data_IF_471293293293
#
_entry.id   IF_471293293293
#
_cell.length_a   1.000
_cell.length_b   1.000
_cell.length_c   1.000
_cell.angle_alpha   90.00
_cell.angle_beta   90.00
_cell.angle_gamma   90.00
#
_symmetry.space_group_name_H-M   'P 1'
#
loop_
_entity.id
_entity.type
_entity.pdbx_description
1 polymer ?
#
# COMPACT_ATOMS: atom_id res chain seq x y z
N UNK A 1 7.68 -2.27 -1.57
CA UNK A 1 7.90 -0.64 -2.17
C UNK A 1 8.75 -0.89 -3.40
N UNK A 2 8.28 0.12 -4.67
CA UNK A 2 9.26 -0.08 -5.50
C UNK A 2 10.68 0.59 -5.40
N UNK A 3 11.47 -0.26 -5.53
CA UNK A 3 13.11 0.49 -4.84
C UNK A 3 13.79 1.06 -5.68
N UNK A 4 13.32 0.85 -6.81
CA UNK A 4 14.30 1.50 -7.94
C UNK A 4 13.24 0.88 -9.42
N UNK A 5 13.79 1.65 -10.37
CA UNK A 5 12.78 1.56 -12.09
C UNK A 5 14.35 1.97 -12.75
N UNK A 6 14.51 1.26 -13.48
CA UNK A 6 15.66 0.95 -14.65
C UNK A 6 14.99 1.38 -16.05
N UNK A 7 15.64 1.90 -16.83
CA UNK A 7 15.12 1.44 -18.48
C UNK A 7 16.08 1.74 -18.96
N UNK A 8 16.16 0.62 -20.18
CA UNK A 8 17.09 0.16 -20.98
C UNK A 8 16.53 0.50 -22.95
N UNK A 9 17.00 0.95 -23.28
CA UNK A 9 17.16 1.15 -25.01
C UNK A 9 17.99 0.33 -25.90
N UNK A 10 17.76 1.02 -27.05
CA UNK A 10 18.37 -0.41 -27.95
C UNK A 10 19.84 -0.46 -27.72
N UNK A 11 20.41 -1.55 -27.86
CA UNK A 11 21.74 -2.07 -27.34
C UNK A 11 21.87 -2.05 -26.02
N UNK A 12 20.87 -2.15 -25.52
CA UNK A 12 21.24 -2.37 -23.19
C UNK A 12 21.46 -1.16 -23.20
N UNK A 13 21.50 -0.07 -24.20
CA UNK A 13 21.59 1.07 -23.29
C UNK A 13 21.21 1.96 -22.08
N UNK A 14 21.29 2.35 -20.97
CA UNK A 14 21.08 2.90 -19.65
C UNK A 14 20.19 4.02 -20.37
N UNK A 15 18.94 4.41 -20.69
CA UNK A 15 18.27 5.40 -20.93
C UNK A 15 18.20 6.06 -19.74
N UNK A 16 17.43 5.64 -18.58
CA UNK A 16 16.87 6.07 -17.60
C UNK A 16 17.13 4.79 -16.51
N UNK A 17 17.14 5.51 -14.87
CA UNK A 17 17.77 4.92 -13.21
C UNK A 17 16.72 5.93 -12.97
N UNK A 18 15.97 4.68 -11.78
CA UNK A 18 15.72 5.84 -10.59
C UNK A 18 15.41 4.77 -9.66
N UNK A 19 16.51 5.17 -8.19
CA UNK A 19 16.56 4.42 -6.77
C UNK A 19 15.71 5.54 -6.05
N UNK A 20 14.58 4.72 -5.38
CA UNK A 20 14.49 5.02 -4.01
C UNK A 20 14.79 4.50 -2.53
N UNK A 21 15.68 3.55 -2.80
CA UNK A 21 16.00 3.15 -1.42
C UNK A 21 17.98 3.04 -2.16
N UNK A 22 18.50 3.42 -1.22
CA UNK A 22 20.32 3.14 -1.68
C UNK A 22 20.43 1.61 -1.55
N UNK A 23 21.07 1.14 -2.81
CA UNK A 23 21.59 -0.06 -2.68
C UNK A 23 23.07 -0.24 -2.00
N UNK A 24 23.19 -1.32 -0.98
CA UNK A 24 24.34 -1.59 -0.73
C UNK A 24 25.31 -1.76 -1.53
N UNK A 25 25.28 -2.10 -2.85
CA UNK A 25 26.13 -1.53 -4.16
C UNK A 25 25.51 -1.14 -5.16
N UNK A 26 25.76 0.41 -5.71
CA UNK A 26 24.85 0.75 -6.71
C UNK A 26 25.43 0.13 -8.23
N UNK A 27 27.03 0.03 -8.24
CA UNK A 27 27.90 -0.59 -9.40
C UNK A 27 27.19 -1.86 -9.76
N UNK A 28 27.52 -2.89 -8.43
CA UNK A 28 26.92 -4.06 -8.34
C UNK A 28 25.85 -4.60 -9.21
N UNK A 29 24.85 -3.69 -8.77
CA UNK A 29 23.17 -3.89 -9.00
C UNK A 29 23.29 -3.93 -10.56
N UNK A 30 23.64 -2.37 -11.41
CA UNK A 30 24.19 -1.85 -12.47
C UNK A 30 24.37 -2.91 -13.32
N UNK A 31 25.65 -3.48 -13.21
CA UNK A 31 26.59 -4.75 -13.66
C UNK A 31 25.66 -5.84 -14.05
N UNK A 32 24.82 -6.07 -12.88
CA UNK A 32 24.05 -7.04 -12.31
C UNK A 32 22.72 -6.93 -13.82
N UNK A 33 22.39 -5.68 -14.46
CA UNK A 33 21.09 -5.62 -14.69
C UNK A 33 21.24 -5.55 -16.41
N UNK A 34 22.79 -4.67 -16.55
CA UNK A 34 22.94 -5.04 -17.75
C UNK A 34 23.77 -6.42 -18.15
N UNK A 35 23.92 -7.39 -17.65
CA UNK A 35 24.87 -8.45 -18.13
C UNK A 35 23.06 -9.73 -17.74
N UNK A 36 22.47 -9.27 -16.89
CA UNK A 36 20.84 -9.93 -17.19
C UNK A 36 19.81 -9.31 -18.58
N UNK A 37 20.16 -8.23 -19.06
CA UNK A 37 19.93 -7.83 -20.04
C UNK A 37 19.97 -8.37 -21.61
N UNK A 38 21.84 -8.65 -21.04
CA UNK A 38 22.40 -9.64 -22.42
C UNK A 38 22.11 -10.81 -22.36
N UNK A 39 21.44 -11.22 -21.56
CA UNK A 39 20.54 -13.02 -21.12
C UNK A 39 18.74 -12.72 -21.75
N UNK A 40 18.69 -11.55 -21.84
CA UNK A 40 17.04 -11.59 -21.68
C UNK A 40 17.13 -11.49 -23.36
N UNK A 41 18.03 -10.53 -23.83
CA UNK A 41 17.99 -10.05 -25.57
C UNK A 41 17.86 -11.63 -26.29
N UNK A 42 18.74 -12.58 -25.94
CA UNK A 42 18.67 -14.19 -26.00
C UNK A 42 17.31 -14.60 -26.06
N UNK A 43 16.35 -14.63 -24.94
CA UNK A 43 15.16 -15.23 -24.89
C UNK A 43 13.97 -14.16 -25.40
N UNK A 44 13.25 -15.07 -26.49
CA UNK A 44 11.86 -14.35 -26.65
C UNK A 44 10.87 -14.36 -25.73
N UNK A 45 10.74 -12.95 -24.70
CA UNK A 45 9.84 -13.28 -24.09
C UNK A 45 8.44 -12.55 -24.51
N UNK A 46 8.49 -12.39 -25.71
CA UNK A 46 7.01 -11.36 -26.13
C UNK A 46 6.47 -10.12 -25.24
N UNK A 47 5.24 -10.35 -25.05
CA UNK A 47 4.63 -9.16 -23.77
C UNK A 47 4.44 -9.22 -22.50
N UNK A 48 5.27 -10.88 -22.24
CA UNK A 48 5.23 -11.49 -20.88
C UNK A 48 6.16 -10.68 -19.71
N UNK A 49 5.65 -10.30 -18.70
CA UNK A 49 6.26 -9.95 -17.65
C UNK A 49 6.77 -10.92 -16.51
N UNK A 50 8.39 -11.26 -16.79
CA UNK A 50 8.95 -12.08 -15.93
C UNK A 50 9.39 -11.43 -14.39
N UNK A 51 9.56 -12.67 -13.42
CA UNK A 51 10.35 -12.16 -12.35
C UNK A 51 11.09 -12.71 -11.68
N UNK A 52 12.27 -12.31 -10.84
CA UNK A 52 13.59 -13.34 -10.72
C UNK A 52 13.50 -12.65 -9.00
N UNK A 53 14.10 -13.82 -8.09
CA UNK A 53 13.65 -13.21 -6.63
C UNK A 53 15.31 -12.65 -6.19
N UNK A 54 15.55 -11.57 -5.69
CA UNK A 54 16.84 -11.32 -4.99
C UNK A 54 16.65 -11.89 -3.71
N UNK A 55 18.14 -11.55 -2.87
CA UNK A 55 17.61 -11.82 -1.53
C UNK A 55 16.90 -10.94 -0.71
N UNK A 56 16.56 -10.00 -0.56
CA UNK A 56 15.50 -8.98 -0.33
C UNK A 56 14.42 -8.59 -0.99
N UNK A 57 14.44 -8.47 -2.21
CA UNK A 57 13.84 -7.57 -3.22
C UNK A 57 13.30 -8.67 -4.10
N UNK A 58 12.60 -8.31 -5.15
CA UNK A 58 11.96 -9.24 -6.33
C UNK A 58 12.47 -8.05 -7.61
N UNK A 59 13.23 -8.39 -8.67
CA UNK A 59 13.35 -7.75 -9.84
C UNK A 59 12.44 -8.24 -10.87
N UNK A 60 11.62 -7.24 -11.40
CA UNK A 60 10.47 -7.60 -12.33
C UNK A 60 11.13 -7.33 -13.99
N UNK A 61 11.18 -7.89 -14.98
CA UNK A 61 11.55 -7.47 -16.23
C UNK A 61 10.28 -7.61 -17.44
N UNK A 62 10.38 -6.72 -18.09
CA UNK A 62 9.62 -7.06 -19.60
C UNK A 62 10.43 -6.27 -20.69
N UNK A 63 10.54 -7.03 -21.99
CA UNK A 63 11.03 -6.24 -23.17
C UNK A 63 10.06 -5.89 -24.15
N UNK A 64 9.91 -4.65 -24.43
CA UNK A 64 8.70 -4.39 -25.46
C UNK A 64 9.57 -3.80 -26.85
N UNK A 65 10.14 -4.23 -28.26
CA UNK A 65 11.05 -3.77 -28.88
C UNK A 65 12.13 -3.94 -28.71
N UNK A 66 12.98 -2.88 -28.80
CA UNK A 66 14.72 -2.40 -28.66
C UNK A 66 14.50 -2.08 -27.20
N UNK A 67 13.60 -2.11 -26.52
CA UNK A 67 13.41 -1.24 -24.86
C UNK A 67 13.11 -2.50 -23.92
N UNK A 68 13.44 -2.67 -22.62
CA UNK A 68 13.58 -3.19 -21.66
C UNK A 68 13.73 -2.22 -20.71
N UNK A 69 11.98 -2.79 -19.54
CA UNK A 69 11.65 -2.13 -18.55
C UNK A 69 12.38 -3.23 -17.02
N UNK A 70 12.95 -2.33 -16.27
CA UNK A 70 13.34 -3.55 -14.94
C UNK A 70 12.24 -2.55 -13.94
N UNK A 71 11.98 -3.12 -12.85
CA UNK A 71 11.06 -2.43 -11.97
C UNK A 71 11.72 -3.41 -10.52
N UNK A 72 12.35 -2.78 -9.35
CA UNK A 72 12.86 -3.36 -8.16
C UNK A 72 11.71 -3.19 -6.99
N UNK A 73 10.90 -4.53 -6.70
CA UNK A 73 10.09 -4.07 -5.83
C UNK A 73 10.47 -4.91 -4.19
N UNK A 74 9.58 -4.78 -3.16
CA UNK A 74 10.17 -5.84 -1.84
C UNK A 74 9.38 -6.94 -2.49
N UNK A 75 9.75 -8.24 -1.83
CA UNK A 75 8.99 -9.71 -1.78
C UNK A 75 7.71 -9.43 -1.62
N UNK A 76 7.40 -8.56 -0.50
CA UNK A 76 6.23 -8.67 0.42
C UNK A 76 5.15 -7.77 -0.62
N UNK A 77 5.21 -6.87 -1.54
CA UNK A 77 4.16 -6.23 -2.59
C UNK A 77 3.40 -7.23 -3.17
N UNK A 78 2.21 -7.00 -3.59
CA UNK A 78 1.51 -8.18 -4.49
C UNK A 78 1.77 -8.03 -6.11
N UNK A 79 2.32 -9.78 -6.53
CA UNK A 79 2.74 -9.22 -7.94
C UNK A 79 2.01 -8.49 -8.75
N UNK A 80 0.42 -8.77 -8.61
CA UNK A 80 -0.55 -8.22 -9.55
C UNK A 80 -0.10 -6.85 -9.66
N UNK A 81 -0.12 -5.96 -8.62
CA UNK A 81 0.05 -4.70 -8.91
C UNK A 81 1.51 -4.23 -9.32
N UNK A 82 2.54 -4.91 -9.03
CA UNK A 82 3.77 -4.69 -9.30
C UNK A 82 3.59 -4.79 -11.24
N UNK A 83 2.48 -5.73 -11.70
CA UNK A 83 2.64 -6.47 -12.92
C UNK A 83 2.08 -5.17 -13.54
N UNK A 84 0.75 -4.81 -12.93
CA UNK A 84 0.37 -3.34 -13.70
C UNK A 84 0.84 -2.26 -14.06
N UNK A 85 1.82 -1.82 -12.88
CA UNK A 85 2.77 -0.77 -12.89
C UNK A 85 3.67 -0.46 -13.91
N UNK A 86 4.27 -2.15 -14.20
CA UNK A 86 5.55 -2.23 -15.57
C UNK A 86 4.57 -2.05 -16.68
N UNK A 87 3.30 -2.48 -16.93
CA UNK A 87 2.55 -2.58 -17.98
C UNK A 87 2.23 -1.01 -18.35
N UNK A 88 1.64 -0.43 -17.48
CA UNK A 88 1.92 1.11 -17.05
C UNK A 88 2.72 1.79 -17.78
N UNK A 89 4.46 1.64 -17.04
CA UNK A 89 5.16 2.00 -17.87
C UNK A 89 5.82 1.96 -18.79
N UNK A 90 5.70 0.78 -19.57
CA UNK A 90 5.51 0.22 -20.95
C UNK A 90 4.81 0.74 -22.11
N UNK A 91 3.79 0.98 -21.82
CA UNK A 91 2.65 1.82 -22.21
C UNK A 91 2.82 2.94 -22.54
N UNK A 92 3.08 3.60 -21.41
CA UNK A 92 3.27 5.31 -21.13
C UNK A 92 4.64 5.51 -22.14
N UNK A 93 5.60 4.73 -21.84
CA UNK A 93 6.98 5.38 -22.24
C UNK A 93 6.92 4.77 -23.72
N UNK A 94 6.06 3.73 -24.44
CA UNK A 94 6.19 3.51 -25.98
C UNK A 94 4.94 4.42 -26.74
N UNK A 95 4.32 5.21 -26.00
CA UNK A 95 3.35 6.10 -26.65
C UNK A 95 3.94 7.58 -26.41
N UNK A 96 4.54 8.08 -25.53
CA UNK A 96 4.64 9.50 -25.33
C UNK A 96 6.13 9.55 -24.87
N UNK A 97 7.27 8.37 -24.51
CA UNK A 97 8.43 9.14 -24.55
C UNK A 97 9.06 8.74 -25.85
N UNK A 98 9.58 7.45 -26.11
CA UNK A 98 9.70 6.69 -27.15
C UNK A 98 10.21 7.68 -28.43
N UNK A 99 8.37 8.71 -29.01
CA UNK A 99 8.60 9.29 -30.12
C UNK A 99 10.01 10.80 -29.74
N UNK A 100 9.44 11.16 -28.64
CA UNK A 100 10.55 12.26 -27.98
C UNK A 100 11.95 11.89 -28.55
N UNK A 101 12.63 10.87 -27.48
CA UNK A 101 13.69 10.35 -27.92
C UNK A 101 14.02 9.93 -28.91
N UNK A 102 13.61 9.14 -29.93
CA UNK A 102 14.59 9.02 -31.28
C UNK A 102 14.43 10.30 -32.03
N UNK A 103 13.43 11.75 -31.83
CA UNK A 103 13.38 12.69 -32.53
C UNK A 103 14.89 13.36 -31.75
N UNK A 104 15.71 12.86 -31.10
CA UNK A 104 16.89 13.63 -29.77
C UNK A 104 16.23 14.34 -29.50
N UNK A 105 14.99 14.75 -28.42
CA UNK A 105 14.73 15.64 -28.37
C UNK A 105 15.04 15.30 -25.92
N UNK A 106 14.64 16.24 -25.65
CA UNK A 106 15.13 15.96 -23.88
C UNK A 106 13.53 15.54 -23.53
N UNK A 107 13.78 13.86 -22.98
CA UNK A 107 12.62 14.10 -22.19
C UNK A 107 12.51 14.28 -21.10
N UNK A 108 11.12 15.71 -20.89
CA UNK A 108 10.88 15.83 -19.97
C UNK A 108 9.88 15.37 -19.26
N UNK A 109 9.30 15.09 -17.58
CA UNK A 109 8.23 14.33 -17.51
C UNK A 109 8.47 13.17 -16.86
N UNK A 110 9.45 12.32 -17.44
CA UNK A 110 9.25 11.16 -17.21
C UNK A 110 9.92 11.09 -16.06
N UNK A 111 10.90 11.86 -15.11
CA UNK A 111 10.81 11.27 -13.52
C UNK A 111 9.69 11.53 -12.95
N UNK A 112 8.55 12.92 -13.06
CA UNK A 112 7.38 12.83 -12.65
C UNK A 112 6.48 11.75 -12.85
N UNK A 113 6.62 10.76 -13.93
CA UNK A 113 6.02 9.92 -14.26
C UNK A 113 6.32 8.90 -13.44
N UNK A 114 7.57 8.06 -13.70
CA UNK A 114 8.32 7.18 -12.78
C UNK A 114 8.07 7.67 -11.36
N UNK A 115 7.84 8.93 -10.60
CA UNK A 115 7.28 9.02 -9.29
C UNK A 115 6.22 8.38 -9.12
N UNK A 116 5.43 9.11 -9.95
CA UNK A 116 3.54 8.46 -10.08
C UNK A 116 3.48 7.71 -9.56
N UNK A 117 3.94 6.53 -10.10
CA UNK A 117 4.23 5.04 -10.27
C UNK A 117 5.24 4.28 -9.16
N UNK A 118 6.28 4.93 -8.68
CA UNK A 118 6.74 4.33 -7.42
C UNK A 118 6.35 4.56 -6.82
N UNK A 119 5.42 5.52 -5.91
CA UNK A 119 4.54 6.00 -5.27
C UNK A 119 3.95 4.67 -4.85
N UNK A 120 4.53 3.47 -3.89
CA UNK A 120 4.25 2.27 -3.05
C UNK A 120 2.51 2.65 -2.52
N UNK A 121 1.25 2.19 -3.10
CA UNK A 121 0.23 2.71 -3.01
C UNK A 121 0.46 1.74 -1.18
N UNK A 122 -0.26 2.69 -0.28
CA UNK A 122 -0.05 2.55 1.41
C UNK A 122 -1.05 1.98 1.90
N UNK A 123 -0.85 0.62 1.89
CA UNK A 123 -1.89 -0.42 2.17
C UNK A 123 -2.33 0.14 3.64
N UNK A 124 -3.54 0.10 3.67
CA UNK A 124 -4.57 0.56 4.66
C UNK A 124 -5.09 -0.39 5.03
N UNK A 125 -4.94 -1.12 6.29
CA UNK A 125 -5.88 -2.11 6.91
C UNK A 125 -6.97 -1.76 7.71
N UNK A 126 -8.42 -2.52 7.50
CA UNK A 126 -9.61 -1.75 8.74
C UNK A 126 -9.39 -3.11 9.23
N UNK A 127 -9.51 -3.41 10.64
CA UNK A 127 -9.56 -4.32 11.50
C UNK A 127 -10.78 -4.00 12.51
N UNK A 128 -10.88 -5.20 13.02
CA UNK A 128 -12.30 -5.04 14.13
C UNK A 128 -13.56 -6.03 14.55
N UNK A 129 -14.07 -6.47 15.23
CA UNK A 129 -15.20 -7.88 15.27
C UNK A 129 -16.67 -7.64 14.30
N UNK A 130 -17.01 -8.16 14.17
CA UNK A 130 -18.48 -8.58 13.59
C UNK A 130 -19.39 -6.91 14.00
N UNK A 131 -20.31 -6.68 13.20
CA UNK A 131 -21.02 -5.80 13.58
C UNK A 131 -20.53 -4.03 13.98
N UNK A 132 -19.59 -3.81 14.54
CA UNK A 132 -18.56 -3.04 14.64
C UNK A 132 -18.53 -1.44 13.59
N UNK A 133 -18.95 -2.15 12.11
CA UNK A 133 -19.36 -0.72 10.81
C UNK A 133 -18.56 -0.45 10.05
N UNK A 134 -17.09 -2.09 9.65
CA UNK A 134 -15.96 -2.11 9.31
C UNK A 134 -16.38 -1.31 7.50
N UNK A 135 -17.56 -2.39 7.12
CA UNK A 135 -18.30 -2.27 5.70
C UNK A 135 -18.86 -0.49 5.34
N UNK A 136 -19.16 -0.37 6.63
CA UNK A 136 -20.09 1.02 5.98
C UNK A 136 -19.41 2.03 6.33
N UNK A 137 -17.68 1.77 7.45
CA UNK A 137 -16.99 3.11 7.05
C UNK A 137 -16.00 2.93 5.38
N UNK A 138 -16.50 1.59 5.10
CA UNK A 138 -15.48 1.46 4.00
C UNK A 138 -16.57 2.44 1.93
N UNK A 139 -17.80 2.22 2.41
CA UNK A 139 -18.81 3.05 1.42
C UNK A 139 -18.18 4.45 1.92
N UNK A 140 -18.64 4.87 3.56
CA UNK A 140 -18.03 6.37 3.58
C UNK A 140 -17.27 6.53 2.92
N UNK A 141 -15.61 6.30 3.13
CA UNK A 141 -14.68 6.73 2.38
C UNK A 141 -14.28 6.83 1.04
N UNK A 142 -15.15 5.51 0.02
CA UNK A 142 -15.38 5.67 -1.30
C UNK A 142 -16.73 6.97 -1.33
N UNK A 143 -17.01 7.32 -0.53
CA UNK A 143 -18.34 8.09 -1.44
C UNK A 143 -19.74 7.37 -2.13
N UNK A 144 -19.45 6.04 -1.53
CA UNK A 144 -20.98 5.51 -1.99
C UNK A 144 -22.34 5.21 -1.20
N UNK A 145 -22.46 4.42 -1.78
CA UNK A 145 -24.34 4.38 -0.91
C UNK A 145 -23.96 3.81 0.62
N UNK A 146 -24.44 4.44 1.14
CA UNK A 146 -24.23 3.50 2.83
C UNK A 146 -25.23 1.88 2.44
N UNK A 147 -24.88 0.90 3.32
CA UNK A 147 -25.03 -0.32 3.23
C UNK A 147 -26.78 0.22 4.47
N UNK A 148 -27.89 0.10 4.01
CA UNK A 148 -28.87 0.48 4.79
C UNK A 148 -29.44 -1.49 5.59
N UNK A 149 -28.96 -2.60 5.43
CA UNK A 149 -29.13 -3.85 6.19
C UNK A 149 -27.71 -4.12 6.08
N UNK A 150 -27.71 -5.13 7.64
CA UNK A 150 -26.21 -5.46 7.95
C UNK A 150 -26.25 -6.91 7.51
N UNK A 151 -25.55 -6.72 6.81
CA UNK A 151 -25.41 -9.00 5.78
C UNK A 151 -23.87 -8.59 5.93
N UNK A 152 -23.97 -9.82 6.98
CA UNK A 152 -22.32 -10.62 7.45
C UNK A 152 -21.21 -10.73 6.20
N UNK A 153 -20.48 -9.63 5.90
CA UNK A 153 -19.33 -10.24 5.05
C UNK A 153 -18.86 -11.25 4.67
N UNK A 154 -18.56 -11.99 3.97
CA UNK A 154 -18.11 -13.02 3.92
C UNK A 154 -16.61 -12.89 2.76
N UNK A 155 -15.69 -13.29 3.07
CA UNK A 155 -14.04 -13.19 2.60
C UNK A 155 -13.65 -11.52 3.12
N UNK A 156 -13.14 -11.18 1.71
CA UNK A 156 -12.08 -9.94 1.96
C UNK A 156 -12.69 -8.98 0.49
N UNK A 157 -12.77 -8.02 1.03
CA UNK A 157 -12.86 -6.93 0.15
C UNK A 157 -11.79 -5.66 -0.28
N UNK A 158 -10.82 -5.97 -1.46
CA UNK A 158 -9.90 -4.89 -1.36
C UNK A 158 -10.82 -4.26 -2.50
N UNK A 159 -10.44 -2.35 -1.86
CA UNK A 159 -10.95 -1.62 -2.79
C UNK A 159 -10.15 -0.11 -2.82
N UNK A 160 -8.97 0.23 -4.15
CA UNK A 160 -9.34 1.50 -4.45
C UNK A 160 -9.71 2.70 -3.97
N UNK A 161 -8.85 3.91 -3.11
CA UNK A 161 -9.73 4.39 -2.42
C UNK A 161 -10.03 5.93 -3.67
N UNK A 162 -10.53 7.07 -3.73
CA UNK A 162 -10.60 8.29 -5.08
C UNK A 162 -9.20 8.69 -4.66
N UNK A 163 -9.02 9.42 -5.55
CA UNK A 163 -7.43 10.36 -5.55
C UNK A 163 -7.76 11.56 -4.34
N UNK A 164 -8.25 11.80 -4.03
CA UNK A 164 -8.58 12.94 -2.65
C UNK A 164 -8.16 11.86 -1.43
N UNK A 165 -7.10 10.63 -1.62
CA UNK A 165 -7.16 10.14 -0.25
C UNK A 165 -5.58 10.22 -0.44
N UNK A 166 -4.78 10.96 -1.22
CA UNK A 166 -3.45 10.76 -1.78
C UNK A 166 -3.79 9.54 -2.31
N UNK A 167 -2.37 9.50 -3.37
CA UNK A 167 -2.59 7.83 -4.15
C UNK A 167 -1.64 6.54 -2.98
N UNK A 168 -3.24 6.20 -2.42
CA UNK A 168 -3.05 5.38 -0.90
C UNK A 168 -3.82 4.18 -1.58
N UNK A 169 -3.77 2.72 -1.90
CA UNK A 169 -4.27 1.86 -2.14
C UNK A 169 -4.93 1.43 -0.65
N UNK A 170 -6.45 1.55 -0.36
CA UNK A 170 -7.07 1.53 1.11
C UNK A 170 -7.07 -0.29 0.65
N UNK A 171 -6.60 -1.30 1.59
CA UNK A 171 -7.01 -2.43 1.21
C UNK A 171 -7.84 -3.10 2.41
N UNK A 172 -8.98 -3.55 2.35
CA UNK A 172 -10.16 -3.44 3.24
C UNK A 172 -10.18 -5.01 3.61
N UNK A 173 -9.91 -5.49 4.56
CA UNK A 173 -10.02 -6.91 5.44
C UNK A 173 -11.11 -6.75 6.24
N UNK A 174 -12.56 -6.43 5.58
CA UNK A 174 -14.21 -6.82 5.76
C UNK A 174 -14.09 -8.11 6.47
N UNK A 175 -13.17 -8.66 7.22
CA UNK A 175 -13.10 -10.09 7.90
C UNK A 175 -14.35 -10.43 8.20
N UNK A 176 -15.14 -11.42 8.33
CA UNK A 176 -16.50 -11.30 9.15
C UNK A 176 -15.76 -11.69 10.53
N UNK A 177 -15.86 -11.12 11.39
CA UNK A 177 -15.50 -11.20 12.49
C UNK A 177 -15.96 -12.54 13.74
N UNK A 178 -16.55 -13.66 12.83
CA UNK A 178 -16.63 -14.79 13.21
C UNK A 178 -15.08 -15.67 13.40
N UNK A 179 -14.93 -15.67 15.05
CA UNK A 179 -13.78 -16.08 16.00
C UNK A 179 -12.62 -17.42 14.94
N UNK A 180 -13.97 -18.26 13.87
CA UNK A 180 -13.07 -19.16 13.52
C UNK A 180 -11.85 -18.66 11.87
N UNK A 181 -11.72 -16.85 11.56
CA UNK A 181 -11.52 -16.58 10.71
C UNK A 181 -9.48 -15.77 11.29
N UNK A 182 -9.39 -15.85 12.53
CA UNK A 182 -8.45 -15.59 13.73
C UNK A 182 -6.75 -15.47 12.72
N UNK A 183 -6.72 -17.01 11.96
CA UNK A 183 -5.23 -17.26 11.60
C UNK A 183 -5.27 -16.79 10.01
N UNK A 184 -6.16 -16.05 9.55
CA UNK A 184 -6.05 -15.39 7.99
C UNK A 184 -5.60 -13.58 8.60
N UNK A 185 -5.92 -13.40 10.08
CA UNK A 185 -5.80 -11.87 10.09
C UNK A 185 -4.46 -11.17 10.04
N UNK A 186 -3.50 -12.13 10.82
CA UNK A 186 -2.01 -11.88 10.20
C UNK A 186 -1.42 -11.68 8.70
N UNK A 187 -2.31 -12.90 8.09
CA UNK A 187 -1.71 -12.48 6.44
C UNK A 187 -1.98 -11.54 6.33
N UNK A 188 -3.76 -11.25 6.59
CA UNK A 188 -4.29 -9.88 6.12
C UNK A 188 -3.42 -8.55 6.06
N UNK A 189 -3.22 -8.24 7.49
CA UNK A 189 -2.56 -6.91 7.85
C UNK A 189 -0.76 -6.90 7.00
N UNK A 190 -0.19 -8.46 7.07
CA UNK A 190 0.73 -8.38 6.55
C UNK A 190 1.40 -7.43 5.48
N UNK A 191 2.45 -6.51 5.74
CA UNK A 191 2.58 -5.19 5.03
C UNK A 191 1.95 -4.01 4.92
N UNK A 192 0.95 -3.90 5.89
CA UNK A 192 -0.09 -2.97 6.35
C UNK A 192 0.94 -1.96 7.02
N UNK A 193 1.05 -0.52 6.04
CA UNK A 193 1.55 0.70 6.57
C UNK A 193 0.71 1.23 7.90
N UNK A 194 -0.79 1.51 7.50
CA UNK A 194 -1.75 1.72 8.74
C UNK A 194 -2.47 0.84 9.06
N UNK A 195 -2.51 0.43 10.29
CA UNK A 195 -3.84 -0.79 10.38
C UNK A 195 -4.87 0.50 11.45
N UNK A 196 -6.49 0.32 10.66
CA UNK A 196 -7.24 1.53 11.66
C UNK A 196 -8.60 0.27 12.64
N UNK A 197 -7.60 -0.09 13.59
CA UNK A 197 -8.70 -0.50 14.21
C UNK A 197 -10.28 0.21 15.12
N UNK A 198 -11.19 -0.52 14.13
CA UNK A 198 -12.73 0.23 14.49
C UNK A 198 -13.23 -0.64 15.43
N UNK A 199 -14.27 -0.06 16.63
CA UNK A 199 -14.92 -0.49 17.58
C UNK A 199 -16.39 -0.11 17.32
N UNK A 200 -17.55 -0.71 18.10
CA UNK A 200 -18.72 0.18 18.20
C UNK A 200 -18.92 0.52 19.58
N UNK A 201 -17.95 1.06 19.82
CA UNK A 201 -17.51 2.07 21.17
C UNK A 201 -17.96 1.24 22.51
N UNK A 202 -18.74 0.09 22.71
CA UNK A 202 -19.38 -0.87 23.85
C UNK A 202 -18.27 -1.64 24.53
N UNK A 203 -18.48 -1.10 25.82
CA UNK A 203 -17.16 -1.62 26.99
C UNK A 203 -16.61 -2.71 25.98
N UNK A 204 -17.55 -3.88 26.33
CA UNK A 204 -17.21 -4.98 25.91
C UNK A 204 -16.53 -5.14 24.43
N UNK A 205 -16.85 -4.56 23.06
CA UNK A 205 -16.07 -4.93 22.01
C UNK A 205 -14.71 -3.69 21.93
N UNK A 206 -14.87 -2.81 23.33
CA UNK A 206 -13.43 -2.10 22.82
C UNK A 206 -12.37 -2.97 24.11
N UNK A 207 -12.60 -3.91 25.26
CA UNK A 207 -11.85 -4.69 25.92
C UNK A 207 -11.43 -5.98 24.40
N UNK A 208 -12.21 -6.71 23.99
CA UNK A 208 -12.63 -7.50 22.61
C UNK A 208 -11.40 -6.95 22.02
N UNK A 209 -11.32 -5.84 21.40
CA UNK A 209 -10.82 -5.02 20.83
C UNK A 209 -9.19 -4.96 20.47
N UNK A 210 -9.00 -4.55 22.14
CA UNK A 210 -7.64 -4.40 22.49
C UNK A 210 -6.82 -5.51 22.40
N UNK A 211 -7.25 -7.17 22.05
CA UNK A 211 -6.71 -8.41 21.62
C UNK A 211 -6.11 -7.85 20.19
N UNK A 212 -6.60 -7.28 19.25
CA UNK A 212 -6.51 -6.64 18.21
C UNK A 212 -5.18 -5.89 18.15
N UNK A 213 -5.16 -5.00 18.72
CA UNK A 213 -3.93 -4.21 18.77
C UNK A 213 -2.46 -4.85 19.29
N UNK A 214 -2.83 -5.73 20.01
CA UNK A 214 -1.26 -7.03 20.78
C UNK A 214 -1.32 -7.61 18.87
N UNK A 215 -1.99 -8.56 18.05
CA UNK A 215 -2.05 -9.03 17.12
C UNK A 215 -1.25 -8.21 15.89
N UNK A 216 -1.62 -6.93 15.54
CA UNK A 216 -0.86 -6.26 15.16
C UNK A 216 0.55 -5.55 15.20
N UNK A 217 0.77 -5.49 16.16
CA UNK A 217 2.33 -5.44 16.87
C UNK A 217 2.88 -6.57 16.77
N UNK A 218 2.37 -7.80 17.31
CA UNK A 218 2.83 -8.84 16.83
C UNK A 218 3.43 -8.83 15.24
N UNK A 219 2.47 -8.98 14.52
CA UNK A 219 2.69 -9.32 12.99
C UNK A 219 3.27 -8.32 12.24
N UNK A 220 3.06 -7.29 12.44
CA UNK A 220 3.46 -5.82 11.16
C UNK A 220 3.81 -4.56 12.52
N UNK A 221 4.99 -4.96 12.85
CA UNK A 221 5.15 -3.85 14.32
C UNK A 221 5.70 -2.40 14.12
N UNK A 222 5.79 -2.21 12.40
CA UNK A 222 6.27 -0.82 11.97
C UNK A 222 5.01 -0.10 11.59
N UNK A 223 3.92 -1.01 11.31
CA UNK A 223 2.81 -0.42 11.06
C UNK A 223 1.74 1.01 11.73
N UNK A 224 1.68 1.91 11.50
CA UNK A 224 1.05 2.79 12.01
C UNK A 224 -0.37 2.21 12.86
N UNK A 225 -0.86 2.46 13.88
CA UNK A 225 -1.81 1.81 14.28
C UNK A 225 -2.68 3.19 14.84
N UNK A 226 -4.47 3.26 14.45
CA UNK A 226 -4.89 4.47 14.97
C UNK A 226 -6.67 3.52 15.33
N UNK A 227 -7.06 4.07 16.64
CA UNK A 227 -8.08 3.46 16.84
C UNK A 227 -9.35 4.37 16.35
N UNK A 228 -10.45 3.65 15.54
CA UNK A 228 -11.91 4.24 15.59
C UNK A 228 -12.58 4.16 16.36
N UNK A 229 -13.45 5.13 17.08
CA UNK A 229 -14.69 5.05 17.71
C UNK A 229 -15.79 5.16 17.28
N UNK A 230 -16.34 3.78 16.74
CA UNK A 230 -18.15 4.20 15.81
C UNK A 230 -18.99 3.65 16.61
N UNK A 231 -20.15 4.75 16.15
CA UNK A 231 -21.29 4.66 16.71
C UNK A 231 -21.50 5.63 18.13
N UNK A 232 -21.03 6.79 17.85
CA UNK A 232 -20.94 8.02 18.50
C UNK A 232 -22.28 8.27 18.82
N UNK A 233 -23.51 7.87 18.22
CA UNK A 233 -24.44 8.86 17.80
C UNK A 233 -25.13 7.77 19.12
N UNK A 234 -24.63 6.75 19.57
CA UNK A 234 -25.33 5.91 21.11
C UNK A 234 -24.79 6.50 21.51
N UNK A 235 -26.12 6.09 22.77
CA UNK A 235 -26.43 6.86 23.87
C UNK A 235 -24.78 6.03 25.29
N UNK A 236 -24.74 4.71 24.95
CA UNK A 236 -24.28 3.54 25.61
C UNK A 236 -22.82 3.95 25.06
N UNK A 237 -22.44 4.56 24.13
CA UNK A 237 -20.96 4.48 23.65
C UNK A 237 -19.93 5.46 24.51
N UNK A 238 -19.30 4.56 24.41
CA UNK A 238 -17.73 4.86 25.32
C UNK A 238 -16.75 6.42 24.26
N UNK A 239 -16.58 7.49 25.25
CA UNK A 239 -16.26 8.12 24.42
C UNK A 239 -14.42 8.14 23.77
N UNK A 240 -14.38 8.61 22.46
CA UNK A 240 -13.30 8.40 21.95
C UNK A 240 -12.04 8.52 23.05
N UNK A 241 -11.52 8.85 23.44
CA UNK A 241 -10.36 9.18 24.47
C UNK A 241 -10.93 7.87 25.51
N UNK A 242 -11.53 7.91 25.78
CA UNK A 242 -11.62 6.44 26.89
C UNK A 242 -11.43 4.90 26.40
N UNK A 243 -12.33 4.75 24.78
CA UNK A 243 -11.59 3.92 23.75
C UNK A 243 -10.07 3.80 23.83
N UNK A 244 -9.34 4.98 23.77
CA UNK A 244 -8.01 4.93 23.32
C UNK A 244 -7.63 4.66 24.02
N UNK A 245 -7.54 5.18 25.38
CA UNK A 245 -7.19 4.79 26.61
C UNK A 245 -6.98 3.07 27.08
N UNK A 246 -8.48 2.79 26.60
CA UNK A 246 -8.46 1.16 26.87
C UNK A 246 -7.43 0.41 25.74
N UNK A 247 -7.19 0.62 24.62
CA UNK A 247 -7.17 0.00 23.18
C UNK A 247 -5.90 0.40 23.52
N UNK A 248 -5.13 1.60 23.80
CA UNK A 248 -3.59 1.92 23.67
C UNK A 248 -3.34 2.84 22.47
N UNK A 249 -3.76 3.10 22.05
CA UNK A 249 -3.92 4.20 20.36
C UNK A 249 -4.15 5.24 20.26
N UNK A 250 -4.30 6.36 19.74
CA UNK A 250 -4.28 7.51 19.54
C UNK A 250 -5.85 6.83 18.43
N UNK A 251 -7.12 7.70 18.98
CA UNK A 251 -8.89 6.87 18.72
C UNK A 251 -9.29 8.12 18.48
N UNK A 252 -10.08 8.19 17.45
CA UNK A 252 -10.98 8.92 16.56
C UNK A 252 -12.06 8.91 16.91
N UNK A 253 -13.34 9.60 17.00
CA UNK A 253 -15.14 9.48 16.96
C UNK A 253 -15.68 9.27 15.34
N UNK A 254 -16.13 8.24 15.21
CA UNK A 254 -16.89 8.33 14.15
C UNK A 254 -18.39 8.03 14.30
N UNK A 255 -19.30 8.16 13.36
CA UNK A 255 -20.92 7.51 13.14
C UNK A 255 -20.55 7.17 11.44
N UNK A 256 -20.18 6.30 11.49
CA UNK A 256 -20.23 5.67 9.93
C UNK A 256 -21.14 5.68 9.06
N UNK A 257 -22.40 5.97 9.66
CA UNK A 257 -24.06 6.35 8.66
C UNK A 257 -24.00 7.82 8.08
N UNK A 258 -22.93 8.74 8.73
CA UNK A 258 -23.17 10.20 8.91
C UNK A 258 -22.18 10.37 7.74
N UNK A 259 -22.31 10.85 6.26
CA UNK A 259 -22.08 11.48 5.44
C UNK A 259 -20.85 12.53 5.26
N UNK A 260 -21.07 13.20 6.84
CA UNK A 260 -20.69 14.67 7.10
C UNK A 260 -19.37 13.92 7.47
N UNK A 261 -19.04 12.78 8.41
CA UNK A 261 -17.25 11.93 9.02
C UNK A 261 -16.55 12.16 7.85
N UNK A 262 -17.07 11.93 6.45
CA UNK A 262 -15.93 11.28 5.39
C UNK A 262 -14.90 12.31 5.36
N UNK A 263 -14.84 13.50 5.03
CA UNK A 263 -13.67 14.19 5.06
C UNK A 263 -12.80 13.90 5.95
N UNK A 264 -13.52 14.07 6.94
CA UNK A 264 -12.61 14.24 8.59
C UNK A 264 -11.72 13.00 8.48
N UNK A 265 -12.90 11.48 8.18
CA UNK A 265 -11.89 10.14 8.18
C UNK A 265 -11.36 10.76 6.82
N UNK A 266 -10.94 10.45 6.18
CA UNK A 266 -10.11 10.81 5.12
C UNK A 266 -8.99 11.27 5.83
N UNK A 267 -9.04 12.91 6.17
CA UNK A 267 -7.83 13.41 7.10
C UNK A 267 -7.00 12.47 7.90
N UNK A 268 -7.76 12.33 8.60
CA UNK A 268 -7.38 11.22 9.83
C UNK A 268 -6.43 10.28 8.98
N UNK A 269 -7.17 9.35 8.11
CA UNK A 269 -6.05 8.54 7.38
C UNK A 269 -4.64 9.00 6.87
N UNK A 270 -4.96 9.92 5.94
CA UNK A 270 -4.03 10.47 5.40
C UNK A 270 -3.05 11.05 6.64
N UNK A 271 -3.30 11.03 7.69
CA UNK A 271 -2.42 12.20 8.79
C UNK A 271 -2.01 10.78 8.98
N UNK A 272 -2.31 9.61 9.31
CA UNK A 272 -1.54 8.47 10.03
C UNK A 272 -0.45 7.67 8.75
N UNK A 273 -0.74 8.07 7.72
CA UNK A 273 -0.31 7.43 6.76
C UNK A 273 1.27 8.41 6.63
N UNK A 274 1.07 10.06 6.40
CA UNK A 274 2.47 10.81 6.63
C UNK A 274 3.24 10.29 8.08
N UNK A 275 2.64 10.02 9.38
CA UNK A 275 2.75 10.03 10.39
C UNK A 275 4.08 8.61 10.26
N UNK A 276 3.20 7.38 9.57
CA UNK A 276 3.72 6.56 9.80
C UNK A 276 5.38 6.16 8.71
N UNK A 277 5.47 7.41 7.79
CA UNK A 277 6.40 7.07 7.08
C UNK A 277 7.51 7.92 7.61
N UNK A 278 7.34 8.85 8.71
CA UNK A 278 8.18 9.81 9.30
C UNK A 278 8.64 8.68 10.27
N UNK A 279 8.02 8.00 10.82
CA UNK A 279 8.74 6.75 11.85
C UNK A 279 9.51 5.76 11.25
N UNK A 280 9.59 5.53 9.72
CA UNK A 280 10.19 4.58 9.46
C UNK A 280 11.64 5.16 8.52
N UNK A 281 11.21 6.39 8.29
CA UNK A 281 12.36 7.09 7.74
C UNK A 281 13.79 7.57 8.87
N UNK A 282 12.79 7.66 10.87
CA UNK A 282 14.02 8.09 11.46
C UNK A 282 15.12 6.98 11.98
N UNK A 283 14.76 5.41 11.91
CA UNK A 283 15.64 4.46 12.48
C UNK A 283 16.36 4.10 12.04
N UNK A 284 17.43 5.09 11.19
CA UNK A 284 18.60 4.78 10.49
C UNK A 284 19.95 5.71 11.35
N UNK A 285 19.36 6.38 12.35
CA UNK A 285 20.45 7.57 13.36
C UNK A 285 20.30 6.99 14.59
N UNK A 286 20.68 5.84 15.26
CA UNK A 286 21.18 5.40 16.39
C UNK A 286 21.62 4.00 16.70
N UNK A 287 23.11 3.82 16.25
CA UNK A 287 24.20 3.33 16.47
C UNK A 287 25.23 3.61 16.57
N UNK A 288 25.93 4.86 17.06
CA UNK A 288 27.14 5.11 17.46
C UNK A 288 27.43 6.11 18.71
N UNK A 289 27.83 5.86 19.29
CA UNK A 289 28.20 6.42 21.29
C UNK A 289 28.52 5.44 22.31
#
# INVERSE_FOLDING_TARGET
MIRGVYLLGPHNSLLHSKEYVEPASREALIDFLLNLTEFLSTQDLGDQIEFMNLATSRLYYSVNGDYTFLLVADKADDMEQITEKIQQLETVFMEKFVPVYEAGKAIEGLDNFIDSLAVTMVKVAILGFAGVGKTTTLHLLRGETLPLKHDPTIGVTIKKLPSEVENANIVLWDLAGQSRFKILWGKMIANAQVVVIVTDSTLENVLKSKKLVGLVKEKVPNAKIIGIANKQDLPTALTPDRVGKILGVKTYELVAIDVSYRDRLIQIIRRAILEGKAEDSGDGKKADN
#
